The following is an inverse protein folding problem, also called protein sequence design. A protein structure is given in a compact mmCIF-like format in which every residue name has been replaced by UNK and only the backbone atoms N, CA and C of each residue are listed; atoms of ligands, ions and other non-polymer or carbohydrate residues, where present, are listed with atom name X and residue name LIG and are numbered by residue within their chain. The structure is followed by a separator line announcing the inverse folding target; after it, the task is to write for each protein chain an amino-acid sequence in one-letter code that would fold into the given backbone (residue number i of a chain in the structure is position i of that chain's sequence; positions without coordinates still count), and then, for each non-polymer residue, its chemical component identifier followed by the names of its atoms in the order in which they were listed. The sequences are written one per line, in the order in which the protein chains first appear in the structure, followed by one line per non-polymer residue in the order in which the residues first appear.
data_IF_645576833281
#
_entry.id   IF_645576833281
#
_cell.length_a   1.000
_cell.length_b   1.000
_cell.length_c   1.000
_cell.angle_alpha   90.00
_cell.angle_beta   90.00
_cell.angle_gamma   90.00
#
_symmetry.space_group_name_H-M   'P 1'
#
loop_
_entity.id
_entity.type
_entity.pdbx_description
1 polymer ?
#
# COMPACT_ATOMS: atom_id res chain seq x y z
N UNK A 1 35.40 45.46 65.22
CA UNK A 1 35.89 46.66 65.42
C UNK A 1 37.28 46.03 64.41
N UNK A 2 37.27 47.17 63.32
CA UNK A 2 38.47 47.19 62.40
C UNK A 2 38.42 46.16 61.35
N UNK A 3 38.52 46.39 60.15
CA UNK A 3 39.02 47.69 58.97
C UNK A 3 40.85 46.56 58.60
N UNK A 4 40.84 46.33 56.93
CA UNK A 4 41.85 46.53 56.15
C UNK A 4 43.02 45.80 56.62
N UNK A 5 44.20 45.34 55.89
CA UNK A 5 44.38 45.80 54.09
C UNK A 5 45.29 44.83 53.44
N UNK A 6 45.73 44.71 52.39
CA UNK A 6 46.96 44.81 51.74
C UNK A 6 47.71 43.44 52.12
N UNK A 7 48.47 42.64 50.86
CA UNK A 7 49.03 43.55 50.21
C UNK A 7 49.57 42.41 49.05
N UNK A 8 49.50 42.42 47.90
CA UNK A 8 50.74 41.71 46.76
C UNK A 8 51.11 40.41 46.79
N UNK A 9 51.19 39.42 45.74
CA UNK A 9 51.67 39.62 44.23
C UNK A 9 52.55 38.56 44.17
N UNK A 10 52.71 38.25 42.56
CA UNK A 10 53.55 37.73 42.23
C UNK A 10 54.37 36.43 42.01
N UNK A 11 54.80 35.82 40.73
CA UNK A 11 55.97 34.86 39.88
C UNK A 11 55.34 33.46 40.28
N UNK A 12 54.96 32.88 39.58
CA UNK A 12 55.74 32.15 38.74
C UNK A 12 56.30 30.70 39.38
N UNK A 13 56.05 30.11 38.35
CA UNK A 13 56.75 28.41 37.88
C UNK A 13 56.20 27.53 37.49
N UNK A 14 56.56 26.99 36.43
CA UNK A 14 56.58 25.57 35.51
C UNK A 14 56.12 24.05 36.19
N UNK A 15 55.37 23.44 35.47
CA UNK A 15 55.87 22.84 34.15
C UNK A 15 54.63 21.46 34.38
N UNK A 16 54.75 21.12 32.70
CA UNK A 16 54.21 19.75 32.49
C UNK A 16 52.63 19.68 31.66
N UNK A 17 52.73 20.05 30.81
CA UNK A 17 51.50 19.10 30.13
C UNK A 17 52.04 19.04 28.67
N UNK A 18 52.23 17.76 28.67
CA UNK A 18 53.27 17.27 26.97
C UNK A 18 52.16 18.07 25.77
N UNK A 19 53.28 18.39 24.96
CA UNK A 19 52.52 18.77 23.44
C UNK A 19 52.19 17.84 23.04
N UNK A 20 51.04 17.62 22.33
CA UNK A 20 50.68 17.01 20.67
C UNK A 20 51.05 17.36 19.89
N UNK A 21 51.92 17.26 18.81
CA UNK A 21 52.08 17.80 17.59
C UNK A 21 51.19 17.48 16.94
N UNK A 22 50.24 19.12 16.52
CA UNK A 22 49.86 18.81 15.37
C UNK A 22 50.44 19.19 14.06
N UNK A 23 50.16 18.30 13.06
CA UNK A 23 50.90 18.83 11.87
C UNK A 23 50.31 19.38 10.94
N UNK A 24 50.67 20.52 10.77
CA UNK A 24 49.80 21.79 9.16
C UNK A 24 50.14 20.74 7.99
N UNK A 25 49.08 20.14 7.20
CA UNK A 25 49.40 19.98 6.17
C UNK A 25 48.19 21.18 5.25
N UNK A 26 48.14 22.37 4.97
CA UNK A 26 48.27 22.88 3.31
C UNK A 26 47.74 21.88 1.96
N UNK A 27 46.75 21.97 1.32
CA UNK A 27 46.56 22.19 0.00
C UNK A 27 47.00 20.44 -0.46
N UNK A 28 45.79 20.23 -0.56
CA UNK A 28 45.25 20.07 -2.30
C UNK A 28 43.61 19.88 -2.65
N UNK A 29 42.99 20.63 -2.84
CA UNK A 29 41.97 20.77 -3.28
C UNK A 29 41.95 19.93 -4.60
N UNK A 30 41.87 18.56 -4.35
CA UNK A 30 41.43 17.76 -5.48
C UNK A 30 39.64 18.05 -5.87
N UNK A 31 39.72 18.12 -6.60
CA UNK A 31 37.89 18.83 -6.91
C UNK A 31 37.00 17.35 -6.78
N UNK A 32 36.16 17.60 -5.85
CA UNK A 32 35.17 16.32 -5.96
C UNK A 32 34.29 16.97 -7.36
N UNK A 33 34.69 16.38 -8.24
CA UNK A 33 33.95 16.18 -9.29
C UNK A 33 32.65 15.42 -8.94
N UNK A 34 31.49 16.34 -8.82
CA UNK A 34 29.91 15.48 -8.49
C UNK A 34 30.60 15.10 -10.21
N UNK A 35 30.43 13.78 -10.40
CA UNK A 35 29.60 13.15 -11.01
C UNK A 35 28.15 13.49 -11.09
N UNK A 36 27.87 14.42 -11.88
CA UNK A 36 26.62 14.65 -12.38
C UNK A 36 26.63 13.20 -13.27
N UNK A 37 26.25 11.53 -12.84
CA UNK A 37 25.75 10.88 -13.30
C UNK A 37 24.21 11.35 -14.25
N UNK A 38 24.80 10.96 -15.61
CA UNK A 38 23.38 11.26 -16.32
C UNK A 38 22.13 10.34 -15.94
N UNK A 39 21.84 10.72 -15.11
CA UNK A 39 20.27 10.29 -14.60
C UNK A 39 19.62 9.82 -16.10
N UNK A 40 19.49 8.61 -16.56
CA UNK A 40 18.66 8.78 -17.56
C UNK A 40 17.45 8.79 -16.85
N UNK A 41 16.58 9.33 -17.56
CA UNK A 41 15.39 10.27 -16.45
C UNK A 41 14.40 9.11 -15.84
N UNK A 42 14.84 8.35 -14.65
CA UNK A 42 14.31 7.26 -14.15
C UNK A 42 12.50 7.70 -13.92
N UNK A 43 11.92 6.79 -14.75
CA UNK A 43 10.35 6.54 -15.18
C UNK A 43 9.64 6.14 -13.78
N UNK A 44 9.50 6.77 -12.80
CA UNK A 44 8.67 6.49 -11.61
C UNK A 44 7.14 6.07 -12.26
N UNK A 45 6.67 4.58 -11.55
CA UNK A 45 5.70 4.20 -12.34
C UNK A 45 4.55 4.30 -11.49
N UNK A 46 3.04 4.23 -11.77
CA UNK A 46 2.22 3.88 -11.16
C UNK A 46 2.45 2.91 -10.04
N UNK A 47 1.55 3.22 -8.62
CA UNK A 47 1.02 2.11 -7.78
C UNK A 47 -0.09 1.36 -8.35
N UNK A 48 -0.09 0.10 -8.22
CA UNK A 48 -1.34 -1.09 -7.85
C UNK A 48 -0.94 -1.98 -6.86
N UNK A 49 -2.53 -1.98 -6.33
CA UNK A 49 -2.49 -2.57 -4.93
C UNK A 49 -3.92 -4.20 -5.48
N UNK A 50 -3.55 -4.81 -4.82
CA UNK A 50 -4.61 -6.25 -4.75
C UNK A 50 -4.83 -6.38 -3.79
N UNK A 51 -6.25 -6.89 -3.53
CA UNK A 51 -6.71 -7.21 -2.44
C UNK A 51 -7.67 -8.29 -2.33
N UNK A 52 -7.51 -9.30 -1.90
CA UNK A 52 -8.89 -10.46 -1.83
C UNK A 52 -9.14 -10.89 -0.46
N UNK A 53 -10.53 -10.46 -0.30
CA UNK A 53 -11.15 -10.84 1.03
C UNK A 53 -12.21 -11.34 0.48
N UNK A 54 -12.74 -12.18 2.11
CA UNK A 54 -14.19 -13.11 1.92
C UNK A 54 -14.97 -12.62 0.23
N UNK A 55 -13.87 -13.47 -0.62
CA UNK A 55 -14.32 -14.08 -1.77
C UNK A 55 -14.81 -13.33 -3.23
N UNK A 56 -14.02 -11.89 -2.66
CA UNK A 56 -14.01 -10.84 -3.74
C UNK A 56 -12.38 -10.02 -4.17
N UNK A 57 -12.28 -9.85 -5.37
CA UNK A 57 -10.80 -9.61 -5.23
C UNK A 57 -11.08 -8.16 -5.89
N UNK A 58 -10.09 -7.34 -5.02
CA UNK A 58 -10.01 -5.69 -5.90
C UNK A 58 -8.76 -5.34 -6.51
N UNK A 59 -8.40 -4.96 -7.28
CA UNK A 59 -7.66 -4.45 -8.13
C UNK A 59 -7.57 -2.93 -8.29
N UNK A 60 -6.77 -2.40 -7.69
CA UNK A 60 -7.08 -0.87 -7.58
C UNK A 60 -5.47 0.12 -8.31
N UNK A 61 -4.98 0.63 -9.28
CA UNK A 61 -4.20 1.23 -9.41
C UNK A 61 -4.36 3.17 -9.54
N UNK A 62 -2.82 3.95 -9.54
CA UNK A 62 -3.57 5.45 -9.86
C UNK A 62 -3.15 5.64 -10.93
N UNK A 63 -2.72 6.67 -10.95
CA UNK A 63 -2.81 7.34 -12.70
C UNK A 63 -1.30 8.02 -12.88
N UNK A 64 -0.89 8.15 -11.64
CA UNK A 64 0.90 9.17 -11.85
C UNK A 64 1.91 8.50 -12.69
N UNK A 65 2.00 9.00 -13.33
CA UNK A 65 3.71 8.93 -14.27
C UNK A 65 4.25 10.18 -13.77
N UNK A 66 5.64 9.60 -13.20
CA UNK A 66 6.40 10.76 -13.04
C UNK A 66 8.29 10.29 -13.58
N UNK A 67 8.59 11.29 -14.54
CA UNK A 67 9.90 11.27 -15.45
C UNK A 67 10.63 12.10 -14.50
N UNK A 68 11.74 11.78 -13.96
CA UNK A 68 13.19 12.45 -13.18
C UNK A 68 11.83 13.02 -12.05
N UNK A 69 11.80 14.48 -11.99
CA UNK A 69 11.10 15.43 -10.74
C UNK A 69 9.94 15.76 -11.45
N UNK A 70 9.09 15.53 -12.53
CA UNK A 70 7.54 16.11 -13.47
C UNK A 70 7.23 15.05 -13.81
N UNK A 71 5.68 15.41 -13.05
CA UNK A 71 4.47 14.33 -13.33
C UNK A 71 4.08 14.51 -14.62
N UNK A 72 4.35 13.92 -15.78
CA UNK A 72 4.42 13.82 -17.31
C UNK A 72 2.88 14.06 -17.51
N UNK A 73 2.30 12.75 -17.14
CA UNK A 73 0.68 12.05 -16.81
C UNK A 73 -0.20 12.20 -15.14
N UNK A 74 -0.90 12.59 -15.49
CA UNK A 74 -1.83 12.43 -13.74
C UNK A 74 -2.84 10.45 -13.85
N UNK A 75 -3.14 10.71 -15.23
CA UNK A 75 -4.32 9.68 -15.36
C UNK A 75 -4.02 8.54 -16.02
N UNK A 76 -2.66 7.75 -16.07
CA UNK A 76 -2.54 6.64 -16.61
C UNK A 76 -3.56 5.66 -16.39
N UNK A 77 -3.92 4.85 -17.45
CA UNK A 77 -5.26 3.13 -16.52
C UNK A 77 -3.67 2.11 -16.87
N UNK A 78 -3.77 1.75 -15.66
CA UNK A 78 -2.30 0.40 -15.66
C UNK A 78 -3.31 -0.73 -14.97
N UNK A 79 -4.64 -1.03 -14.81
CA UNK A 79 -5.54 -1.82 -14.56
C UNK A 79 -5.89 -2.22 -16.14
N UNK A 80 -6.49 -3.46 -16.51
CA UNK A 80 -6.97 -4.42 -17.59
C UNK A 80 -7.65 -5.74 -17.30
N UNK A 81 -8.95 -5.77 -17.81
CA UNK A 81 -9.48 -7.11 -17.93
C UNK A 81 -8.84 -7.82 -19.14
N UNK A 82 -8.34 -9.17 -18.57
CA UNK A 82 -7.64 -10.17 -19.05
C UNK A 82 -8.73 -11.42 -19.51
N UNK A 83 -9.32 -11.02 -20.78
CA UNK A 83 -10.53 -12.31 -21.36
C UNK A 83 -11.61 -11.72 -20.61
N UNK A 84 -12.45 -12.59 -20.12
CA UNK A 84 -13.28 -12.54 -19.51
C UNK A 84 -13.34 -12.92 -17.45
N UNK A 85 -11.87 -13.66 -17.52
CA UNK A 85 -12.02 -14.53 -15.89
C UNK A 85 -10.84 -13.75 -14.56
N UNK A 86 -10.51 -12.70 -15.76
CA UNK A 86 -8.97 -12.47 -14.76
C UNK A 86 -8.72 -10.89 -15.27
N UNK A 87 -8.31 -9.98 -13.99
CA UNK A 87 -8.09 -8.92 -14.00
C UNK A 87 -6.65 -8.90 -13.76
N UNK A 88 -6.00 -7.74 -14.49
CA UNK A 88 -4.60 -7.46 -14.34
C UNK A 88 -4.22 -5.81 -14.11
N UNK A 89 -2.72 -5.65 -13.65
CA UNK A 89 -2.32 -4.26 -13.00
C UNK A 89 -1.11 -4.53 -13.38
N UNK A 90 -0.02 -3.38 -13.76
CA UNK A 90 1.33 -3.37 -14.44
C UNK A 90 1.83 -2.48 -14.19
N UNK A 91 3.34 -2.10 -13.21
CA UNK A 91 3.79 -1.28 -12.14
C UNK A 91 4.95 -0.67 -13.55
N UNK A 92 4.89 -0.53 -14.52
CA UNK A 92 6.02 -0.22 -15.99
C UNK A 92 5.28 1.02 -17.12
N UNK A 93 6.46 0.57 -17.86
CA UNK A 93 6.18 1.36 -19.36
C UNK A 93 4.77 1.07 -19.92
N UNK A 94 4.10 1.70 -20.67
CA UNK A 94 2.60 1.50 -20.64
C UNK A 94 3.31 0.16 -22.47
N UNK A 95 3.66 0.71 -23.03
CA UNK A 95 3.87 -0.36 -24.30
C UNK A 95 4.22 -1.83 -23.80
N UNK A 96 5.25 -1.93 -23.03
CA UNK A 96 5.65 -3.52 -22.41
C UNK A 96 4.29 -4.31 -21.93
N UNK A 97 3.29 -2.93 -20.47
CA UNK A 97 2.52 -3.78 -20.49
C UNK A 97 1.34 -4.48 -21.66
N UNK A 98 1.13 -3.78 -22.42
CA UNK A 98 0.31 -4.75 -23.93
C UNK A 98 1.12 -5.48 -23.65
N UNK A 99 2.32 -5.94 -24.39
CA UNK A 99 2.61 -6.97 -24.65
C UNK A 99 2.86 -8.26 -23.90
N UNK A 100 2.74 -7.36 -22.59
CA UNK A 100 2.51 -8.99 -21.60
C UNK A 100 1.15 -9.34 -21.55
N UNK A 101 0.34 -8.28 -21.20
CA UNK A 101 -1.18 -8.51 -21.37
C UNK A 101 -1.85 -9.41 -22.41
N UNK A 102 -1.02 -9.27 -23.40
CA UNK A 102 -1.61 -9.76 -25.06
C UNK A 102 -0.76 -11.12 -25.05
N UNK A 103 0.28 -11.68 -24.34
CA UNK A 103 1.09 -12.81 -24.67
C UNK A 103 0.24 -13.25 -23.29
N UNK A 104 -0.08 -12.87 -22.24
CA UNK A 104 -0.90 -13.74 -20.58
C UNK A 104 -2.20 -13.95 -21.27
N UNK A 105 -3.18 -13.73 -21.93
CA UNK A 105 -4.09 -13.95 -22.84
C UNK A 105 -4.34 -14.94 -23.81
N UNK A 106 -3.30 -14.84 -24.59
CA UNK A 106 -2.97 -16.00 -24.87
C UNK A 106 -2.59 -17.37 -24.32
N UNK A 107 -1.76 -17.29 -22.99
CA UNK A 107 -1.82 -18.35 -22.36
C UNK A 107 -2.75 -18.63 -21.51
N UNK A 108 -3.76 -17.74 -21.03
CA UNK A 108 -4.91 -18.17 -20.53
C UNK A 108 -6.39 -19.11 -21.69
N UNK A 109 -6.20 -18.58 -23.08
CA UNK A 109 -7.03 -19.41 -23.60
C UNK A 109 -6.29 -20.70 -24.34
N UNK A 110 -4.78 -20.73 -23.95
CA UNK A 110 -4.36 -22.12 -24.11
C UNK A 110 -4.63 -23.19 -22.72
N UNK A 111 -4.64 -22.51 -22.13
CA UNK A 111 -4.93 -23.08 -20.06
C UNK A 111 -6.43 -22.79 -19.54
N UNK A 112 -7.95 -22.70 -20.22
CA UNK A 112 -8.94 -22.25 -19.35
C UNK A 112 -8.72 -22.79 -18.38
N UNK A 113 -9.01 -21.71 -17.31
CA UNK A 113 -9.33 -22.13 -16.07
C UNK A 113 -7.96 -21.94 -15.21
N UNK A 114 -6.98 -22.43 -15.34
CA UNK A 114 -5.48 -22.71 -15.13
C UNK A 114 -4.80 -21.41 -15.04
N UNK A 115 -4.65 -20.26 -14.47
CA UNK A 115 -4.16 -18.93 -14.07
C UNK A 115 -2.95 -18.77 -13.61
N UNK A 116 -2.57 -20.01 -12.61
CA UNK A 116 -1.27 -20.35 -12.47
C UNK A 116 -0.39 -21.13 -13.31
N UNK A 117 -1.25 -21.95 -14.09
CA UNK A 117 -0.21 -22.39 -15.16
C UNK A 117 -0.04 -21.15 -16.45
N UNK A 118 -0.67 -20.80 -16.47
CA UNK A 118 -0.83 -19.25 -17.41
C UNK A 118 -0.38 -18.42 -17.37
N UNK A 119 0.28 -18.26 -15.89
CA UNK A 119 1.01 -17.77 -15.47
C UNK A 119 2.63 -17.83 -15.34
N UNK A 120 2.72 -19.14 -14.86
CA UNK A 120 4.20 -19.56 -14.83
C UNK A 120 4.91 -19.89 -16.77
N UNK A 121 4.36 -19.79 -17.62
CA UNK A 121 4.22 -20.32 -18.82
C UNK A 121 4.83 -19.07 -19.38
N UNK A 122 4.06 -17.46 -18.68
CA UNK A 122 4.33 -16.32 -19.58
C UNK A 122 5.89 -16.28 -18.44
N UNK A 123 6.14 -15.97 -16.99
CA UNK A 123 7.16 -16.30 -16.52
C UNK A 123 8.32 -16.98 -17.56
N UNK A 124 8.16 -17.88 -17.51
CA UNK A 124 9.14 -18.63 -18.44
C UNK A 124 9.69 -17.68 -19.62
N UNK A 125 8.11 -17.12 -20.12
CA UNK A 125 9.17 -16.51 -21.99
C UNK A 125 9.22 -15.10 -21.21
N UNK A 126 8.78 -14.42 -20.39
CA UNK A 126 9.48 -13.16 -19.93
C UNK A 126 11.42 -13.07 -19.74
N UNK A 127 11.50 -13.99 -18.89
CA UNK A 127 12.99 -14.75 -18.43
C UNK A 127 13.76 -15.00 -20.18
N UNK A 128 13.50 -15.82 -20.99
CA UNK A 128 13.64 -16.40 -22.33
C UNK A 128 13.89 -14.89 -22.97
N UNK A 129 13.02 -13.83 -23.01
CA UNK A 129 12.85 -12.70 -23.52
C UNK A 129 14.08 -11.70 -23.49
N UNK A 130 14.96 -11.36 -24.62
CA UNK A 130 16.22 -10.44 -24.21
C UNK A 130 16.03 -8.93 -23.59
N UNK A 131 14.71 -8.67 -24.45
CA UNK A 131 14.25 -7.17 -24.10
C UNK A 131 13.12 -7.12 -22.75
N UNK A 132 12.28 -7.56 -22.65
CA UNK A 132 11.51 -7.97 -21.15
C UNK A 132 12.31 -8.23 -20.06
N UNK A 133 13.37 -9.26 -19.95
CA UNK A 133 13.98 -9.75 -19.20
C UNK A 133 15.14 -8.17 -18.00
N UNK A 134 15.14 -7.02 -18.62
CA UNK A 134 15.79 -6.29 -18.14
C UNK A 134 14.92 -5.20 -17.65
N UNK A 135 13.82 -5.64 -17.88
CA UNK A 135 12.27 -4.60 -17.29
C UNK A 135 12.43 -4.57 -15.87
N UNK A 136 12.49 -3.52 -15.05
CA UNK A 136 12.41 -3.21 -13.63
C UNK A 136 10.46 -2.98 -13.65
N UNK A 137 9.76 -4.40 -13.73
CA UNK A 137 8.74 -4.23 -13.85
C UNK A 137 8.12 -5.43 -13.16
N UNK A 138 6.83 -5.36 -12.47
CA UNK A 138 6.12 -6.73 -12.01
C UNK A 138 4.66 -6.45 -12.47
N UNK A 139 4.03 -7.44 -12.93
CA UNK A 139 2.75 -7.59 -12.49
C UNK A 139 2.16 -8.34 -12.02
N UNK A 140 0.89 -7.56 -11.63
CA UNK A 140 -0.30 -8.63 -10.77
C UNK A 140 -1.60 -9.05 -11.97
N UNK A 141 -1.93 -10.02 -11.37
CA UNK A 141 -2.89 -11.03 -11.94
C UNK A 141 -3.39 -11.62 -11.13
N UNK A 142 -5.03 -11.61 -11.27
CA UNK A 142 -5.95 -12.18 -10.03
C UNK A 142 -6.80 -12.84 -11.17
N UNK A 143 -7.78 -13.92 -10.82
CA UNK A 143 -8.96 -14.56 -10.91
C UNK A 143 -9.67 -14.48 -10.11
N UNK A 144 -10.79 -15.45 -10.28
CA UNK A 144 -11.76 -15.47 -8.85
C UNK A 144 -10.94 -16.69 -7.41
N UNK A 145 -9.82 -17.35 -8.11
CA UNK A 145 -9.53 -18.40 -7.02
C UNK A 145 -8.42 -17.76 -6.53
N UNK A 146 -7.27 -17.21 -7.25
CA UNK A 146 -5.60 -17.29 -6.94
C UNK A 146 -5.50 -15.37 -7.63
N UNK A 147 -4.38 -14.78 -7.07
CA UNK A 147 -4.20 -13.24 -6.84
C UNK A 147 -2.25 -13.60 -7.03
N UNK A 148 -1.38 -13.42 -8.27
CA UNK A 148 -0.39 -13.54 -8.69
C UNK A 148 0.31 -12.66 -9.00
N UNK A 149 1.59 -12.80 -8.50
CA UNK A 149 2.94 -11.56 -8.66
C UNK A 149 3.66 -12.71 -9.48
N UNK A 150 4.07 -11.74 -10.81
CA UNK A 150 4.56 -11.82 -12.02
C UNK A 150 6.09 -11.00 -12.16
N UNK A 151 7.02 -11.64 -11.88
CA UNK A 151 8.29 -10.73 -12.85
C UNK A 151 9.22 -11.15 -13.62
N UNK A 152 9.89 -10.11 -14.12
CA UNK A 152 10.49 -10.43 -15.12
C UNK A 152 11.83 -11.28 -14.89
N UNK A 153 12.36 -11.92 -13.66
CA UNK A 153 13.31 -12.43 -13.02
C UNK A 153 12.83 -14.32 -13.21
N UNK A 154 11.02 -14.42 -13.95
CA UNK A 154 10.65 -15.19 -13.65
C UNK A 154 9.93 -15.96 -12.89
N UNK A 155 10.26 -15.41 -11.68
CA UNK A 155 9.36 -15.73 -10.11
C UNK A 155 7.62 -15.28 -10.42
N UNK A 156 6.69 -16.31 -10.03
CA UNK A 156 5.36 -16.67 -9.56
C UNK A 156 4.86 -16.53 -8.38
N UNK A 157 4.13 -15.62 -8.01
CA UNK A 157 4.49 -15.44 -6.23
C UNK A 157 2.80 -15.18 -5.65
N UNK A 158 2.37 -16.00 -5.50
CA UNK A 158 1.02 -15.94 -4.52
C UNK A 158 1.26 -15.78 -3.06
N UNK A 159 0.85 -14.24 -2.50
CA UNK A 159 0.86 -14.19 -0.97
C UNK A 159 0.49 -14.38 -0.30
N UNK A 160 0.26 -14.81 0.99
CA UNK A 160 -0.21 -15.90 2.10
C UNK A 160 -1.47 -14.83 2.09
N UNK A 161 -1.73 -13.79 2.51
CA UNK A 161 -2.42 -12.92 2.93
C UNK A 161 -3.72 -12.20 1.90
N UNK A 162 -3.20 -12.64 0.81
CA UNK A 162 -3.93 -12.20 -0.53
C UNK A 162 -3.85 -10.84 -1.19
N UNK A 163 -2.91 -10.02 -0.41
CA UNK A 163 -2.38 -8.91 -0.88
C UNK A 163 -1.19 -8.37 -1.77
N UNK A 164 -1.43 -7.82 -2.58
CA UNK A 164 -0.03 -7.88 -3.77
C UNK A 164 -0.49 -6.27 -4.04
N UNK A 165 0.98 -5.80 -3.54
CA UNK A 165 1.12 -4.00 -3.73
C UNK A 165 2.50 -3.92 -5.24
N UNK A 166 2.27 -3.86 -6.50
CA UNK A 166 3.75 -3.26 -6.78
C UNK A 166 3.93 -2.33 -7.47
N UNK A 167 4.68 -1.13 -7.71
CA UNK A 167 4.96 0.01 -8.26
C UNK A 167 5.69 0.88 -7.02
N UNK A 168 5.85 2.30 -7.41
CA UNK A 168 6.71 3.36 -6.46
C UNK A 168 5.80 3.18 -4.98
N UNK A 169 4.90 3.40 -5.22
CA UNK A 169 4.19 3.75 -3.22
C UNK A 169 3.79 2.23 -2.85
N UNK A 170 3.97 1.07 -3.21
CA UNK A 170 3.91 -0.31 -3.28
C UNK A 170 4.00 -0.85 -1.46
N UNK A 171 5.03 -0.03 -1.01
CA UNK A 171 5.73 -0.56 0.56
C UNK A 171 4.36 0.52 1.44
N UNK A 172 3.96 1.29 0.99
CA UNK A 172 2.86 2.10 1.66
C UNK A 172 1.45 1.59 1.57
N UNK A 173 1.20 1.14 0.20
CA UNK A 173 -0.08 0.73 0.24
C UNK A 173 -0.29 -1.15 0.58
N UNK A 174 0.74 -1.70 0.73
CA UNK A 174 0.54 -2.53 1.14
C UNK A 174 0.68 -3.12 2.68
N UNK A 175 1.20 -2.33 3.48
CA UNK A 175 1.26 -2.05 5.01
C UNK A 175 -0.11 -1.57 5.22
N UNK A 176 -0.50 -0.45 4.59
CA UNK A 176 -1.85 0.02 4.80
C UNK A 176 -3.10 -0.69 5.06
N UNK A 177 -3.10 -1.74 3.52
CA UNK A 177 -3.81 -2.85 3.03
C UNK A 177 -3.95 -3.90 4.65
N UNK A 178 -2.07 -4.44 4.76
CA UNK A 178 -2.45 -5.13 5.40
C UNK A 178 -2.46 -4.99 7.16
N UNK A 179 -2.94 -3.97 7.29
CA UNK A 179 -3.03 -3.18 8.98
C UNK A 179 -4.61 -3.02 9.42
N UNK A 180 -5.27 -3.17 7.82
CA UNK A 180 -7.12 -3.04 7.46
C UNK A 180 -7.31 -4.24 7.10
N UNK A 181 -6.67 -5.39 6.96
CA UNK A 181 -7.17 -6.60 6.52
C UNK A 181 -8.09 -7.37 7.75
N UNK A 182 -7.60 -7.32 8.79
CA UNK A 182 -8.03 -7.76 10.23
C UNK A 182 -9.17 -6.95 10.69
N UNK A 183 -9.78 -5.53 10.19
CA UNK A 183 -10.50 -5.25 11.13
C UNK A 183 -11.88 -5.59 10.50
N UNK A 184 -12.59 -5.68 11.35
CA UNK A 184 -14.43 -6.64 11.29
C UNK A 184 -15.23 -5.68 10.40
N UNK A 185 -15.80 -5.53 9.39
CA UNK A 185 -16.71 -5.41 8.66
C UNK A 185 -15.98 -4.07 7.63
N UNK A 186 -14.78 -4.32 7.73
CA UNK A 186 -14.46 -3.44 6.25
C UNK A 186 -14.19 -4.51 5.00
N UNK A 187 -14.98 -4.52 3.71
CA UNK A 187 -14.71 -5.36 2.72
C UNK A 187 -13.42 -5.17 2.46
N UNK A 188 -13.79 -5.92 1.05
CA UNK A 188 -12.05 -5.61 0.02
C UNK A 188 -11.89 -4.31 -0.98
N UNK A 189 -13.26 -3.52 -1.23
CA UNK A 189 -13.45 -2.55 -1.83
C UNK A 189 -12.55 -1.15 -0.59
N UNK A 190 -13.31 -1.01 0.41
CA UNK A 190 -12.51 -0.13 1.65
C UNK A 190 -11.79 0.18 1.97
N UNK A 191 -10.80 -1.73 1.86
CA UNK A 191 -9.68 -1.72 2.15
C UNK A 191 -8.61 -1.42 1.31
N UNK A 192 -9.09 -1.57 -0.15
CA UNK A 192 -8.41 -1.37 -1.10
C UNK A 192 -8.25 0.46 -1.48
N UNK A 193 -9.25 0.52 -1.48
CA UNK A 193 -9.40 2.65 -1.51
C UNK A 193 -8.21 3.30 -0.14
N UNK A 194 -8.70 2.82 1.08
CA UNK A 194 -8.06 3.37 2.18
C UNK A 194 -6.75 3.12 2.23
N UNK A 195 -6.12 2.08 1.69
CA UNK A 195 -4.83 1.64 1.09
C UNK A 195 -4.18 2.69 -0.06
N UNK A 196 -4.78 2.66 -0.62
CA UNK A 196 -4.29 3.46 -1.74
C UNK A 196 -4.77 5.06 -1.56
N UNK A 197 -5.62 5.62 -0.64
CA UNK A 197 -5.52 6.94 0.09
C UNK A 197 -4.43 7.38 0.60
N UNK A 198 -3.72 6.35 1.75
CA UNK A 198 -2.90 6.61 2.50
C UNK A 198 -1.29 6.41 1.69
N UNK A 199 -1.19 5.33 0.65
CA UNK A 199 -0.19 5.18 -0.50
C UNK A 199 -0.22 7.05 -0.78
N UNK A 200 -0.92 7.72 -1.60
CA UNK A 200 -1.56 8.49 -2.12
C UNK A 200 -0.67 9.83 -1.17
N UNK A 201 -1.22 10.08 0.20
CA UNK A 201 -0.52 10.59 1.12
C UNK A 201 0.91 10.80 1.00
N UNK A 202 1.70 9.53 1.36
CA UNK A 202 2.51 9.13 1.77
C UNK A 202 3.82 9.37 0.45
N UNK A 203 3.19 9.09 -0.57
CA UNK A 203 4.00 8.76 -1.82
C UNK A 203 4.10 9.65 -2.75
N UNK A 204 5.24 10.66 -2.95
CA UNK A 204 5.41 11.96 -3.84
C UNK A 204 4.99 10.79 -5.22
N UNK A 205 5.02 9.86 -5.86
CA UNK A 205 4.93 9.14 -7.39
C UNK A 205 3.46 8.73 -6.99
N UNK A 206 2.76 9.06 -5.92
CA UNK A 206 1.18 8.24 -6.12
C UNK A 206 0.21 9.59 -5.82
N UNK A 207 -0.86 9.34 -7.02
CA UNK A 207 -1.73 10.20 -6.65
C UNK A 207 -3.27 9.43 -6.00
N UNK A 208 -4.02 10.86 -6.09
CA UNK A 208 -5.84 9.76 -5.75
C UNK A 208 -6.48 10.04 -6.93
N UNK A 209 -5.85 9.70 -8.31
CA UNK A 209 -6.72 9.31 -9.08
C UNK A 209 -6.85 7.76 -9.63
N UNK A 210 -7.79 7.25 -9.07
CA UNK A 210 -7.81 5.92 -9.01
C UNK A 210 -8.32 5.32 -10.26
N UNK A 211 -7.94 4.14 -10.68
CA UNK A 211 -8.73 3.04 -11.70
C UNK A 211 -8.81 1.62 -10.71
N UNK A 212 -9.83 1.20 -10.80
CA UNK A 212 -10.49 0.12 -9.95
C UNK A 212 -11.38 -0.77 -10.89
N UNK A 213 -10.86 -2.09 -10.73
CA UNK A 213 -12.08 -3.46 -10.74
C UNK A 213 -11.92 -4.27 -9.97
N UNK A 214 -13.09 -4.89 -9.63
CA UNK A 214 -13.05 -5.79 -9.05
C UNK A 214 -13.60 -7.00 -9.33
N UNK A 215 -13.49 -8.47 -9.03
CA UNK A 215 -13.87 -9.86 -9.17
C UNK A 215 -15.01 -10.22 -8.03
N UNK A 216 -16.25 -10.45 -9.00
CA UNK A 216 -16.72 -10.65 -7.05
C UNK A 216 -17.24 -12.11 -7.03
N UNK A 217 -17.58 -13.15 -5.58
CA UNK A 217 -17.65 -13.84 -5.78
C UNK A 217 -18.13 -15.15 -6.69
N UNK A 218 -18.99 -14.48 -7.34
CA UNK A 218 -19.47 -15.08 -8.60
C UNK A 218 -18.65 -15.42 -10.22
N UNK A 219 -17.42 -14.38 -10.05
CA UNK A 219 -16.91 -14.14 -10.99
C UNK A 219 -16.45 -13.20 -12.38
N UNK A 220 -17.75 -12.37 -11.63
CA UNK A 220 -18.05 -11.28 -12.83
C UNK A 220 -17.17 -9.67 -12.60
N UNK A 221 -16.14 -9.49 -13.44
CA UNK A 221 -15.58 -8.63 -13.29
C UNK A 221 -16.30 -6.95 -13.84
N UNK A 222 -16.51 -6.08 -12.86
CA UNK A 222 -16.91 -4.65 -12.47
C UNK A 222 -15.59 -4.15 -12.41
N UNK A 223 -15.94 -2.65 -13.63
CA UNK A 223 -15.73 -1.31 -13.11
C UNK A 223 -16.14 -0.72 -11.79
N UNK A 224 -15.38 0.00 -10.98
CA UNK A 224 -16.40 0.38 -9.33
C UNK A 224 -15.34 2.05 -9.45
N UNK A 225 -16.24 2.66 -8.69
CA UNK A 225 -15.38 4.06 -8.30
C UNK A 225 -14.94 3.85 -6.93
N UNK A 226 -13.65 4.09 -7.40
CA UNK A 226 -12.94 3.97 -6.31
C UNK A 226 -12.72 5.39 -5.04
N UNK A 227 -13.82 6.27 -5.88
CA UNK A 227 -14.10 7.78 -5.11
C UNK A 227 -15.31 7.70 -4.35
N UNK A 228 -15.95 6.11 -4.79
CA UNK A 228 -17.12 6.37 -3.85
C UNK A 228 -17.63 5.43 -2.84
N UNK A 229 -16.79 4.81 -2.60
CA UNK A 229 -16.40 3.90 -1.21
C UNK A 229 -15.82 4.73 -0.20
N UNK A 230 -16.30 6.00 0.19
CA UNK A 230 -15.84 6.12 1.57
C UNK A 230 -16.90 5.72 2.63
N UNK A 231 -16.73 4.65 2.82
CA UNK A 231 -17.65 3.90 4.02
C UNK A 231 -17.20 4.50 5.12
N UNK A 232 -18.69 5.08 5.61
CA UNK A 232 -18.95 6.13 6.75
C UNK A 232 -18.73 4.56 7.48
N UNK A 233 -17.87 4.76 9.19
CA UNK A 233 -17.27 4.22 9.74
C UNK A 233 -19.25 4.20 10.75
N UNK A 234 -19.50 3.15 10.04
CA UNK A 234 -21.02 3.04 11.05
C UNK A 234 -21.06 2.22 12.33
N UNK A 235 -20.67 3.32 13.36
CA UNK A 235 -21.04 2.95 14.46
C UNK A 235 -22.09 2.80 14.55
N UNK A 236 -22.73 1.23 14.85
CA UNK A 236 -23.72 1.09 15.56
C UNK A 236 -23.74 1.52 16.86
N UNK A 237 -24.77 2.25 17.12
CA UNK A 237 -24.43 3.16 18.58
C UNK A 237 -25.65 1.87 18.69
N UNK A 238 -24.85 0.99 19.86
CA UNK A 238 -25.79 -0.05 20.72
C UNK A 238 -26.64 1.40 22.00
N UNK A 239 -27.75 1.93 21.63
CA UNK A 239 -28.51 2.48 22.64
C UNK A 239 -28.69 1.87 23.43
N UNK A 240 -27.71 1.55 24.84
CA UNK A 240 -27.89 1.48 26.00
C UNK A 240 -29.11 1.44 27.24
N UNK A 241 -30.06 1.07 26.93
CA UNK A 241 -31.38 1.29 27.57
C UNK A 241 -31.35 1.54 29.19
N UNK A 242 -31.40 2.72 29.00
CA UNK A 242 -30.94 3.52 31.09
C UNK A 242 -31.96 2.70 31.84
N UNK A 243 -31.34 2.39 32.90
CA UNK A 243 -31.49 2.25 34.20
C UNK A 243 -32.77 3.16 34.68
N UNK A 244 -33.91 3.13 34.65
CA UNK A 244 -34.73 4.32 35.03
C UNK A 244 -34.89 3.66 36.92
N UNK A 245 -34.68 4.12 37.84
CA UNK A 245 -34.92 4.08 39.50
C UNK A 245 -36.19 4.91 39.55
N UNK A 246 -37.26 4.05 39.96
CA UNK A 246 -38.41 5.08 41.07
C UNK A 246 -39.09 3.30 41.76
N UNK A 247 -39.30 3.14 42.44
CA UNK A 247 -39.63 3.69 43.93
C UNK A 247 -40.79 3.81 44.95
N UNK A 248 -41.08 2.85 45.31
CA UNK A 248 -41.88 2.88 46.74
C UNK A 248 -43.53 3.15 46.16
N UNK A 249 -44.04 1.91 46.47
CA UNK A 249 -45.93 2.01 46.81
C UNK A 249 -46.27 0.41 47.39
N UNK A 250 -45.93 0.60 48.51
CA UNK A 250 -47.12 -0.60 49.59
C UNK A 250 -48.20 -0.71 48.72
N UNK A 251 -49.02 -1.81 48.91
CA UNK A 251 -49.73 -2.21 49.77
C UNK A 251 -50.60 -3.77 49.59
N UNK A 252 -50.46 -4.55 50.71
CA UNK A 252 -50.86 -6.18 50.35
C UNK A 252 -52.36 -6.76 50.14
N UNK A 253 -52.62 -7.90 49.63
CA UNK A 253 -53.06 -8.77 50.77
C UNK A 253 -54.67 -8.78 50.17
N UNK A 254 -55.09 -10.77 50.09
CA UNK A 254 -56.34 -10.98 50.03
C UNK A 254 -56.95 -10.92 48.65
N UNK A 255 -57.25 -12.46 47.72
CA UNK A 255 -57.64 -13.47 48.60
C UNK A 255 -59.22 -13.89 48.03
N UNK A 256 -59.41 -15.04 47.69
CA UNK A 256 -60.58 -15.93 47.88
C UNK A 256 -62.34 -15.69 47.04
N UNK A 257 -62.83 -15.80 45.73
CA UNK A 257 -64.02 -16.70 45.95
C UNK A 257 -65.30 -15.96 45.99
N UNK A 258 -66.15 -16.92 45.02
CA UNK A 258 -67.61 -16.92 45.02
C UNK A 258 -68.29 -15.74 44.06
N UNK A 259 -69.08 -16.22 42.97
CA UNK A 259 -70.20 -17.40 42.47
C UNK A 259 -71.23 -16.45 43.27
N UNK A 260 -72.23 -16.37 42.11
CA UNK A 260 -73.67 -16.44 41.67
C UNK A 260 -74.33 -15.19 41.53
N UNK A 261 -74.90 -15.47 40.74
CA UNK A 261 -76.41 -14.85 39.44
C UNK A 261 -76.12 -13.26 39.52
N UNK A 262 -76.47 -13.41 37.90
CA UNK A 262 -77.63 -12.80 37.16
C UNK A 262 -77.64 -13.89 36.12
#
# INVERSE_FOLDING_TARGET
MLSRASKQGVALLTSSWREVSIPSLISSAHGVGRSFASSHADVHSTTVLCVRKDGEVVLVADGQVTMGGTVVKPNVKKTRKIGEQAVGGFAGATADAFTLFERLETKLEEHPGQLTRAAVELAKMWRMDKYLRRLDAALVVADKQQSLQITGNGDVLEPHDGIIAIGSGSPYALAAARALIDIPGMDARAIAQKAMSIAADACIYTNTNFTALSINGEGTIEDWDAKAAVVPCTTTTTTGTGAGRNGGGEKASSAASKASKQ
#
